data_IF_662308651392
#
_entry.id   IF_662308651392
#
_cell.length_a   1.000
_cell.length_b   1.000
_cell.length_c   1.000
_cell.angle_alpha   90.00
_cell.angle_beta   90.00
_cell.angle_gamma   90.00
#
_symmetry.space_group_name_H-M   'P 1'
#
loop_
_entity.id
_entity.type
_entity.pdbx_description
1 polymer ?
#
# COMPACT_ATOMS: atom_id res chain seq x y z
N UNK A 1 -0.98 7.32 -8.78
CA UNK A 1 -2.42 7.40 -9.11
C UNK A 1 -3.08 6.99 -7.46
N UNK A 2 -3.87 7.62 -7.54
CA UNK A 2 -4.84 6.95 -6.48
C UNK A 2 -6.39 7.41 -6.29
N UNK A 3 -7.34 6.29 -6.28
CA UNK A 3 -8.80 6.69 -6.70
C UNK A 3 -9.40 5.98 -5.10
N UNK A 4 -10.71 6.68 -4.89
CA UNK A 4 -11.40 6.43 -3.81
C UNK A 4 -12.64 6.62 -4.20
N UNK A 5 -13.60 5.66 -3.51
CA UNK A 5 -14.95 5.70 -3.66
C UNK A 5 -15.46 5.47 -2.40
N UNK A 6 -16.15 6.62 -1.81
CA UNK A 6 -17.10 6.76 -0.63
C UNK A 6 -18.03 7.32 -0.36
N UNK A 7 -18.99 6.75 0.21
CA UNK A 7 -20.51 7.49 0.56
C UNK A 7 -20.45 8.65 1.63
N UNK A 8 -20.94 9.91 1.21
CA UNK A 8 -20.93 11.24 1.84
C UNK A 8 -22.56 11.43 1.64
N UNK A 9 -23.01 12.30 3.14
CA UNK A 9 -24.17 13.13 3.27
C UNK A 9 -23.82 14.33 3.87
N UNK A 10 -25.04 15.12 3.68
CA UNK A 10 -24.79 16.38 4.40
C UNK A 10 -24.73 16.11 6.02
N UNK A 11 -24.25 17.47 6.69
CA UNK A 11 -24.09 17.30 8.08
C UNK A 11 -25.20 18.65 8.27
N UNK A 12 -25.52 18.55 9.63
CA UNK A 12 -26.38 19.70 10.09
C UNK A 12 -25.50 20.25 11.20
N UNK A 13 -25.20 21.42 10.81
CA UNK A 13 -24.59 22.42 11.63
C UNK A 13 -23.41 23.00 11.06
N UNK A 14 -22.28 23.63 11.84
CA UNK A 14 -21.21 24.49 10.67
C UNK A 14 -19.90 23.28 11.35
N UNK A 15 -20.09 22.38 12.18
CA UNK A 15 -19.64 21.30 12.49
C UNK A 15 -18.72 19.83 11.25
N UNK A 16 -17.43 20.61 10.63
CA UNK A 16 -17.51 19.65 9.61
C UNK A 16 -17.06 18.28 9.80
N UNK A 17 -18.12 16.88 9.30
CA UNK A 17 -17.06 15.50 9.85
C UNK A 17 -16.12 15.10 9.07
N UNK A 18 -15.25 14.35 9.11
CA UNK A 18 -14.06 13.48 8.32
C UNK A 18 -14.73 12.63 7.81
N UNK A 19 -14.20 12.37 6.62
CA UNK A 19 -14.87 11.87 4.74
C UNK A 19 -13.99 9.77 5.50
N UNK A 20 -14.83 8.99 5.15
CA UNK A 20 -14.56 7.87 5.52
C UNK A 20 -13.31 7.29 4.84
N UNK A 21 -11.91 8.12 4.28
CA UNK A 21 -11.42 7.78 3.68
C UNK A 21 -10.07 6.93 4.19
N UNK A 22 -9.74 5.60 3.90
CA UNK A 22 -8.19 5.00 4.37
C UNK A 22 -7.39 5.06 3.26
N UNK A 23 -6.40 4.63 3.49
CA UNK A 23 -4.89 4.44 2.50
C UNK A 23 -4.07 3.54 3.32
N UNK A 24 -3.29 3.02 2.68
CA UNK A 24 -2.03 1.73 2.73
C UNK A 24 -0.79 3.13 2.72
N UNK A 25 0.23 2.53 3.79
CA UNK A 25 1.03 3.39 3.79
C UNK A 25 2.41 2.25 3.53
N UNK A 26 3.49 2.20 2.90
CA UNK A 26 4.42 1.35 2.64
C UNK A 26 5.77 2.07 3.90
N UNK A 27 6.41 0.93 4.60
CA UNK A 27 7.49 1.87 5.24
C UNK A 27 9.01 0.58 5.31
N UNK A 28 9.40 0.42 3.68
CA UNK A 28 10.39 -0.58 3.49
C UNK A 28 11.85 1.00 4.32
N UNK A 29 12.14 -0.19 4.97
CA UNK A 29 13.87 0.56 5.26
C UNK A 29 14.84 0.30 4.19
N UNK A 30 15.10 1.73 3.92
CA UNK A 30 15.77 2.30 2.72
C UNK A 30 16.96 2.79 2.89
N UNK A 31 17.88 3.39 2.01
CA UNK A 31 18.71 4.13 1.87
C UNK A 31 17.95 5.64 1.72
N UNK A 32 19.38 6.52 2.27
CA UNK A 32 19.03 8.09 1.69
C UNK A 32 18.67 8.65 0.37
N UNK A 33 19.05 7.78 -0.29
CA UNK A 33 18.57 7.68 -1.83
C UNK A 33 17.47 7.06 -2.53
N UNK A 34 16.59 6.45 -1.45
CA UNK A 34 15.33 5.61 -1.46
C UNK A 34 15.49 4.52 -2.79
N UNK A 35 16.62 4.06 -2.46
CA UNK A 35 17.01 2.84 -2.91
C UNK A 35 17.40 1.34 -1.87
N UNK A 36 17.02 0.53 -2.24
CA UNK A 36 17.44 -1.37 -1.68
C UNK A 36 18.51 -1.52 -2.82
N UNK A 37 18.69 -3.45 -1.94
CA UNK A 37 19.77 -3.83 -2.75
C UNK A 37 19.21 -4.50 -4.05
N UNK A 38 19.71 -4.71 -5.09
CA UNK A 38 18.60 -5.82 -6.07
C UNK A 38 19.71 -7.17 -5.86
N UNK A 39 18.05 -7.93 -6.20
CA UNK A 39 18.80 -9.16 -6.16
C UNK A 39 18.74 -10.00 -4.52
N UNK A 40 17.96 -9.10 -3.56
CA UNK A 40 18.25 -9.58 -2.48
C UNK A 40 16.54 -9.45 -1.80
N UNK A 41 16.39 -10.38 -0.64
CA UNK A 41 14.98 -10.14 -0.06
C UNK A 41 14.80 -8.83 0.89
N UNK A 42 13.28 -8.47 0.81
CA UNK A 42 13.40 -7.00 1.64
C UNK A 42 12.13 -7.39 2.22
N UNK A 43 11.70 -7.34 3.57
CA UNK A 43 10.42 -6.95 4.39
C UNK A 43 10.24 -5.53 4.54
N UNK A 44 8.96 -5.61 3.75
CA UNK A 44 8.30 -3.99 3.42
C UNK A 44 7.33 -4.20 4.34
N UNK A 45 7.62 -3.22 5.94
CA UNK A 45 5.81 -2.91 6.55
C UNK A 45 5.15 -2.48 5.81
N UNK A 46 4.27 -2.55 6.57
CA UNK A 46 2.56 -1.76 5.73
C UNK A 46 1.66 -1.70 7.05
N UNK A 47 0.88 -0.40 7.03
CA UNK A 47 0.09 0.28 7.93
C UNK A 47 -1.46 0.70 6.99
N UNK A 48 -2.51 0.80 7.56
CA UNK A 48 -3.51 1.19 7.42
C UNK A 48 -3.60 2.54 8.05
N UNK A 49 -4.32 3.65 7.33
CA UNK A 49 -4.09 4.99 7.83
C UNK A 49 -5.75 5.61 7.50
N UNK A 50 -6.40 5.43 8.34
CA UNK A 50 -7.94 5.85 7.98
C UNK A 50 -8.99 4.82 9.18
N UNK A 51 -10.21 4.93 8.36
CA UNK A 51 -10.86 4.45 9.34
C UNK A 51 -10.82 2.86 9.16
N UNK A 52 -10.28 2.46 7.84
CA UNK A 52 -10.16 0.36 7.83
C UNK A 52 -8.81 0.13 8.64
N UNK A 53 -8.45 0.60 9.33
CA UNK A 53 -6.99 0.25 10.36
C UNK A 53 -7.47 -0.30 11.52
N UNK A 54 -8.42 -0.63 12.18
CA UNK A 54 -9.15 -1.96 13.13
C UNK A 54 -10.07 -2.55 12.13
N UNK A 55 -10.58 -2.87 13.03
CA UNK A 55 -11.84 -4.49 12.96
C UNK A 55 -12.80 -3.57 11.52
N UNK A 56 -12.84 -2.45 10.99
CA UNK A 56 -13.19 -1.94 9.73
C UNK A 56 -12.77 -2.68 8.57
N UNK A 57 -11.83 -3.52 8.28
CA UNK A 57 -11.00 -4.09 7.27
C UNK A 57 -12.12 -5.16 6.74
N UNK A 58 -12.16 -5.21 5.36
CA UNK A 58 -12.87 -6.37 4.87
C UNK A 58 -11.98 -7.02 3.56
N UNK A 59 -11.23 -5.89 3.12
CA UNK A 59 -10.24 -6.60 1.72
C UNK A 59 -8.93 -5.59 2.14
N UNK A 60 -7.92 -6.88 1.30
CA UNK A 60 -6.36 -5.49 1.58
C UNK A 60 -5.80 -6.53 0.55
N UNK A 61 -5.56 -6.40 -0.49
CA UNK A 61 -4.87 -6.81 -1.69
C UNK A 61 -3.81 -5.99 -2.06
N UNK A 62 -2.69 -6.19 -1.85
CA UNK A 62 -1.19 -5.83 -2.45
C UNK A 62 -0.76 -6.37 -3.73
N UNK A 63 0.01 -5.90 -4.60
CA UNK A 63 0.32 -6.14 -5.51
C UNK A 63 1.80 -5.38 -5.76
N UNK A 64 3.00 -6.17 -6.47
CA UNK A 64 3.77 -5.55 -6.77
C UNK A 64 4.15 -5.76 -8.34
N UNK A 65 5.19 -4.52 -8.72
CA UNK A 65 5.94 -5.07 -9.83
C UNK A 65 7.21 -4.40 -9.74
N UNK A 66 8.41 -4.73 -10.82
CA UNK A 66 9.50 -4.49 -11.05
C UNK A 66 9.97 -4.27 -12.54
N UNK A 67 8.56 -3.87 -13.00
CA UNK A 67 9.17 -3.33 -14.79
C UNK A 67 7.87 -1.98 -14.86
N UNK A 68 8.46 -0.99 -13.51
CA UNK A 68 7.75 0.29 -13.77
C UNK A 68 6.28 0.24 -13.27
N UNK A 69 5.49 -1.10 -13.38
CA UNK A 69 3.93 -1.02 -13.20
C UNK A 69 3.81 -1.79 -14.58
N UNK A 70 4.48 -2.19 -15.47
CA UNK A 70 3.96 -2.95 -16.78
C UNK A 70 3.32 -4.05 -16.27
N UNK A 71 3.86 -4.91 -15.26
CA UNK A 71 3.16 -6.34 -15.23
C UNK A 71 3.09 -5.94 -13.68
N UNK A 72 2.18 -7.12 -13.05
CA UNK A 72 1.48 -6.86 -11.54
C UNK A 72 1.67 -8.03 -10.87
N UNK A 73 2.11 -8.41 -9.36
CA UNK A 73 2.40 -9.97 -9.03
C UNK A 73 2.21 -9.49 -7.59
N UNK A 74 0.98 -10.85 -7.40
CA UNK A 74 0.49 -10.71 -5.92
C UNK A 74 1.84 -10.58 -5.02
N UNK A 75 1.17 -9.67 -4.51
CA UNK A 75 2.42 -9.71 -2.72
C UNK A 75 1.82 -10.03 -1.71
N UNK A 76 1.41 -11.16 -1.39
CA UNK A 76 0.60 -12.06 0.03
C UNK A 76 1.25 -10.87 1.54
N UNK A 77 0.31 -10.11 1.97
CA UNK A 77 0.22 -9.78 3.06
C UNK A 77 0.33 -10.99 4.18
N UNK A 78 1.14 -10.75 5.46
CA UNK A 78 1.46 -11.64 6.31
C UNK A 78 1.74 -10.77 7.56
N UNK A 79 1.48 -11.26 8.62
CA UNK A 79 1.36 -10.63 9.97
C UNK A 79 2.64 -11.50 10.20
N UNK A 80 3.04 -10.23 11.52
CA UNK A 80 4.68 -10.72 11.95
C UNK A 80 5.03 -9.77 12.77
N UNK A 81 4.67 -10.18 14.38
CA UNK A 81 4.83 -9.51 15.41
C UNK A 81 3.64 -8.48 15.62
N UNK A 82 2.22 -9.23 15.20
CA UNK A 82 1.49 -7.85 15.13
C UNK A 82 1.12 -7.02 14.04
N UNK A 83 2.44 -7.01 12.81
CA UNK A 83 2.42 -5.74 12.35
C UNK A 83 2.34 -6.61 10.58
N UNK A 84 1.64 -6.04 9.82
CA UNK A 84 1.65 -6.10 8.40
C UNK A 84 3.15 -6.07 7.82
N UNK A 85 3.09 -7.16 6.60
CA UNK A 85 4.25 -6.96 6.41
C UNK A 85 4.37 -7.64 4.85
N UNK A 86 5.28 -7.15 3.98
CA UNK A 86 4.99 -8.08 2.69
C UNK A 86 6.43 -8.29 2.50
N UNK A 87 6.49 -9.69 2.43
CA UNK A 87 8.18 -10.64 1.95
C UNK A 87 8.37 -10.52 0.45
N UNK A 88 9.51 -9.53 -0.01
CA UNK A 88 9.89 -9.07 -1.67
C UNK A 88 11.18 -9.95 -1.56
N UNK A 89 11.31 -10.43 -2.86
CA UNK A 89 12.39 -10.81 -3.52
C UNK A 89 12.84 -10.13 -4.25
N UNK A 90 13.63 -9.41 -4.69
CA UNK A 90 13.97 -8.28 -5.75
C UNK A 90 14.54 -9.18 -7.11
N UNK A 91 14.51 -9.00 -8.20
CA UNK A 91 14.90 -9.58 -9.51
C UNK A 91 15.78 -8.76 -9.18
N UNK A 92 17.21 -9.38 -9.65
CA UNK A 92 18.62 -8.98 -10.18
C UNK A 92 19.13 -7.70 -11.00
N UNK A 93 17.89 -7.64 -11.96
CA UNK A 93 17.85 -6.89 -13.30
C UNK A 93 16.62 -5.92 -13.10
N UNK A 94 15.87 -5.67 -11.99
CA UNK A 94 15.01 -4.63 -12.09
C UNK A 94 15.64 -3.88 -11.32
N UNK A 95 14.98 -1.95 -11.38
CA UNK A 95 15.72 -1.27 -11.02
C UNK A 95 14.50 -0.21 -10.02
N UNK A 96 13.47 -0.42 -10.27
CA UNK A 96 12.43 0.12 -8.98
C UNK A 96 11.66 -1.10 -8.67
N UNK A 97 11.11 -0.77 -7.31
CA UNK A 97 9.78 -1.70 -7.29
C UNK A 97 8.70 -0.31 -7.02
N UNK A 98 7.38 -1.08 -7.70
CA UNK A 98 5.92 -0.35 -8.10
C UNK A 98 5.09 -0.87 -7.14
N UNK A 99 4.06 -0.41 -6.39
CA UNK A 99 3.28 -1.21 -5.47
C UNK A 99 1.50 -0.82 -6.05
N UNK A 100 0.64 -1.86 -5.82
CA UNK A 100 -0.86 -1.60 -6.15
C UNK A 100 -1.68 -1.92 -5.43
N UNK A 101 -2.86 -1.12 -4.72
CA UNK A 101 -3.35 -1.72 -3.24
C UNK A 101 -4.87 -1.25 -4.10
N UNK A 102 -5.83 -2.43 -3.29
CA UNK A 102 -6.82 -2.50 -3.15
C UNK A 102 -7.41 -2.53 -2.13
N UNK A 103 -7.94 -1.68 -1.16
CA UNK A 103 -8.39 -1.84 -0.06
C UNK A 103 -9.77 -1.77 -0.09
N UNK A 104 -10.50 -2.35 0.72
CA UNK A 104 -12.26 -2.47 1.12
C UNK A 104 -12.52 -2.75 2.23
N UNK A 105 -13.12 -1.43 3.13
CA UNK A 105 -13.69 -1.47 4.33
C UNK A 105 -15.21 -2.55 4.58
N UNK A 106 -15.78 -2.53 5.78
CA UNK A 106 -17.11 -2.93 5.52
C UNK A 106 -18.40 -2.52 5.53
N UNK A 107 -18.07 -1.04 5.14
CA UNK A 107 -18.90 -0.25 4.92
C UNK A 107 -19.02 0.16 3.42
N UNK A 108 -18.19 -0.38 2.65
CA UNK A 108 -18.38 -0.62 1.45
C UNK A 108 -17.37 0.36 1.00
N UNK A 109 -16.41 1.42 1.79
CA UNK A 109 -15.72 2.78 1.19
C UNK A 109 -14.17 1.46 0.16
N UNK A 110 -13.96 2.19 -0.82
CA UNK A 110 -12.79 1.61 -1.84
C UNK A 110 -11.88 2.54 -1.77
N UNK A 111 -10.38 1.97 -1.66
CA UNK A 111 -9.62 2.61 -2.07
C UNK A 111 -8.76 1.49 -3.03
N UNK A 112 -8.21 2.38 -4.32
CA UNK A 112 -7.02 1.95 -5.23
C UNK A 112 -6.01 2.61 -5.37
N UNK A 113 -4.74 2.62 -5.01
CA UNK A 113 -4.21 2.98 -4.99
C UNK A 113 -2.54 2.67 -5.36
N UNK A 114 -1.93 3.14 -6.38
CA UNK A 114 -1.35 2.48 -7.07
C UNK A 114 0.55 3.60 -7.03
N UNK A 115 0.97 3.31 -6.22
CA UNK A 115 2.60 3.88 -6.54
C UNK A 115 3.56 3.19 -7.25
N UNK A 116 4.03 4.48 -8.16
CA UNK A 116 5.14 4.11 -9.40
C UNK A 116 6.75 4.10 -9.04
N UNK A 117 7.39 3.41 -8.88
CA UNK A 117 8.84 3.83 -8.44
C UNK A 117 8.87 3.92 -6.81
N UNK A 118 8.03 3.56 -6.10
CA UNK A 118 8.36 3.48 -4.78
C UNK A 118 9.57 3.96 -3.77
N UNK A 119 10.72 3.06 -4.58
CA UNK A 119 11.92 2.89 -4.51
C UNK A 119 12.19 2.45 -5.47
N UNK A 120 13.64 2.82 -5.47
CA UNK A 120 15.03 2.47 -6.85
C UNK A 120 16.01 0.96 -6.19
N UNK A 121 16.46 0.35 -6.69
CA UNK A 121 16.95 -0.85 -6.92
C UNK A 121 18.29 -0.79 -7.92
N UNK A 122 19.13 -1.25 -6.85
CA UNK A 122 20.61 -1.11 -7.11
C UNK A 122 21.71 -2.15 -6.92
N UNK A 123 22.92 -2.31 -7.44
CA UNK A 123 23.29 -3.29 -7.59
C UNK A 123 24.24 -3.16 -6.11
#
# INVERSE_FOLDING_TARGET
MADWTFSSSRVDGDKPAWLPLSTVRFTPKLTLASTAKAGTKLTVPLWIQGPATGSNLKTLDVQVSYDAGTTWKKAPVKVEQGNRVLKLSHPKNATSVSFKVKLADKDGNVTNQTIYKAYGLVK
#
